data_IF_675883999508
#
_entry.id   IF_675883999508
#
_cell.length_a   1.000
_cell.length_b   1.000
_cell.length_c   1.000
_cell.angle_alpha   90.00
_cell.angle_beta   90.00
_cell.angle_gamma   90.00
#
_symmetry.space_group_name_H-M   'P 1'
#
loop_
_entity.id
_entity.type
_entity.pdbx_description
1 polymer ?
#
# COMPACT_ATOMS: atom_id res chain seq x y z
N UNK A 1 -36.54 -54.50 -6.41
CA UNK A 1 -35.66 -55.69 -5.81
C UNK A 1 -34.05 -55.16 -5.66
N UNK A 2 -33.06 -54.97 -5.25
CA UNK A 2 -32.98 -55.24 -3.52
C UNK A 2 -31.89 -54.80 -3.22
N UNK A 3 -31.66 -54.01 -1.97
CA UNK A 3 -30.48 -53.28 -1.62
C UNK A 3 -29.02 -54.13 -1.50
N UNK A 4 -27.53 -53.60 -1.10
CA UNK A 4 -27.15 -53.55 -0.24
C UNK A 4 -25.92 -52.39 -0.97
N UNK A 5 -25.26 -51.61 0.01
CA UNK A 5 -25.48 -50.96 1.34
C UNK A 5 -24.17 -51.29 2.00
N UNK A 6 -22.68 -50.93 2.00
CA UNK A 6 -21.65 -51.18 2.82
C UNK A 6 -20.99 -50.03 3.99
N UNK A 7 -21.94 -49.32 4.62
CA UNK A 7 -21.60 -48.72 5.67
C UNK A 7 -20.12 -49.70 6.47
N UNK A 8 -19.46 -48.87 7.28
CA UNK A 8 -17.93 -49.38 8.08
C UNK A 8 -17.52 -48.20 8.27
N UNK A 9 -18.12 -48.21 9.75
CA UNK A 9 -17.79 -47.54 11.27
C UNK A 9 -17.76 -48.25 12.29
N UNK A 10 -16.30 -48.31 12.75
CA UNK A 10 -15.54 -48.23 14.38
C UNK A 10 -14.38 -47.29 14.29
N UNK A 11 -14.45 -46.43 14.83
CA UNK A 11 -14.55 -46.44 16.75
C UNK A 11 -13.21 -47.25 16.83
N UNK A 12 -12.14 -46.45 17.93
CA UNK A 12 -12.19 -45.15 18.63
C UNK A 12 -11.51 -45.39 19.92
N UNK A 13 -10.66 -44.07 20.39
CA UNK A 13 -10.17 -44.05 21.58
C UNK A 13 -9.66 -42.98 21.74
N UNK A 14 -10.50 -42.24 22.36
CA UNK A 14 -9.68 -40.97 22.85
C UNK A 14 -10.22 -41.06 24.43
N UNK A 15 -9.00 -40.78 24.84
CA UNK A 15 -8.83 -40.57 26.97
C UNK A 15 -7.60 -39.78 27.47
N UNK A 16 -7.37 -38.94 27.56
CA UNK A 16 -6.09 -38.17 28.51
C UNK A 16 -6.88 -37.05 29.18
N UNK A 17 -7.28 -37.08 30.32
CA UNK A 17 -7.31 -35.70 31.02
C UNK A 17 -5.78 -35.58 31.69
N UNK A 18 -5.46 -33.78 32.12
CA UNK A 18 -5.23 -33.22 32.90
C UNK A 18 -5.12 -31.72 32.81
N UNK A 19 -5.65 -31.12 34.08
CA UNK A 19 -5.83 -30.86 35.28
C UNK A 19 -4.42 -30.61 35.58
N UNK A 20 -3.93 -29.61 35.79
CA UNK A 20 -2.98 -29.00 36.92
C UNK A 20 -3.44 -26.69 37.00
N UNK A 21 -4.35 -26.51 37.65
CA UNK A 21 -3.87 -25.74 38.89
C UNK A 21 -3.35 -24.85 38.53
N UNK A 22 -3.69 -23.69 38.69
CA UNK A 22 -3.98 -22.93 40.03
C UNK A 22 -2.93 -21.92 40.68
N UNK A 23 -3.39 -20.57 41.25
CA UNK A 23 -2.34 -19.71 41.52
C UNK A 23 -2.80 -18.06 41.35
N UNK A 24 -3.12 -17.77 43.14
CA UNK A 24 -3.85 -16.27 43.21
C UNK A 24 -2.90 -15.30 43.90
N UNK A 25 -3.00 -14.12 43.38
CA UNK A 25 -2.10 -12.86 44.59
C UNK A 25 -2.85 -11.59 43.71
N UNK A 26 -3.60 -10.50 44.14
CA UNK A 26 -4.05 -9.76 45.94
C UNK A 26 -2.68 -8.42 45.80
N UNK A 27 -3.90 -7.49 46.10
CA UNK A 27 -3.34 -6.60 46.75
C UNK A 27 -2.65 -4.67 45.85
N UNK A 28 -3.15 -4.11 46.66
CA UNK A 28 -2.51 -2.64 46.70
C UNK A 28 -2.77 -1.61 45.66
N UNK A 29 -3.68 -0.53 45.96
CA UNK A 29 -3.78 0.66 46.72
C UNK A 29 -2.35 1.71 46.33
N UNK A 30 -2.64 2.89 45.85
CA UNK A 30 -3.60 3.65 46.85
C UNK A 30 -2.76 5.23 45.92
N UNK A 31 -3.68 6.24 46.26
CA UNK A 31 -2.77 7.59 46.51
C UNK A 31 -2.99 8.65 45.68
N UNK A 32 -4.17 9.66 46.29
CA UNK A 32 -4.05 10.88 45.78
C UNK A 32 -2.67 12.12 45.35
N UNK A 33 -3.17 12.91 44.15
CA UNK A 33 -2.24 13.88 44.14
C UNK A 33 -2.92 15.42 43.32
N UNK A 34 -3.44 15.97 44.37
CA UNK A 34 -3.47 17.95 44.17
C UNK A 34 -2.60 18.18 43.11
N UNK A 35 -2.45 19.05 42.22
CA UNK A 35 -3.67 20.47 41.78
C UNK A 35 -2.84 21.37 41.61
N UNK A 36 -3.00 22.23 40.39
CA UNK A 36 -2.75 23.01 40.28
C UNK A 36 -3.25 24.17 39.21
N UNK A 37 -4.41 24.72 39.60
CA UNK A 37 -4.94 25.61 38.52
C UNK A 37 -4.04 26.91 38.50
N UNK A 38 -3.60 27.23 37.52
CA UNK A 38 -2.99 28.19 37.03
C UNK A 38 -3.18 28.84 36.33
N UNK A 39 -3.84 30.16 36.06
CA UNK A 39 -4.31 31.56 35.01
C UNK A 39 -2.83 32.20 34.40
N UNK A 40 -3.31 32.54 33.21
CA UNK A 40 -2.50 33.71 32.57
C UNK A 40 -1.61 33.92 32.14
N UNK A 41 -1.09 34.44 30.71
CA UNK A 41 0.28 35.03 30.49
C UNK A 41 0.15 35.17 28.98
N UNK A 42 -0.13 36.09 28.32
CA UNK A 42 -0.16 36.21 26.90
C UNK A 42 1.69 37.12 27.00
N UNK A 43 2.51 36.15 26.27
CA UNK A 43 3.80 37.19 25.97
C UNK A 43 4.64 36.46 24.48
N UNK A 44 5.06 37.50 23.21
CA UNK A 44 5.84 36.87 22.02
C UNK A 44 7.11 36.57 22.79
N UNK A 45 7.40 35.63 22.08
CA UNK A 45 9.33 35.33 22.39
C UNK A 45 10.05 34.33 21.30
N UNK A 46 10.41 34.93 20.54
CA UNK A 46 11.60 34.33 19.58
C UNK A 46 12.08 33.21 20.59
N UNK A 47 12.75 32.09 20.03
CA UNK A 47 13.68 31.49 20.78
C UNK A 47 14.29 30.31 20.23
N UNK A 48 15.28 30.38 19.57
CA UNK A 48 15.95 29.49 18.96
C UNK A 48 16.70 28.35 19.87
N UNK A 49 16.91 27.63 19.20
CA UNK A 49 17.68 26.55 19.93
C UNK A 49 16.88 25.31 20.36
N UNK A 50 17.18 24.32 20.54
CA UNK A 50 16.67 23.08 20.69
C UNK A 50 16.89 21.60 19.99
N UNK A 51 17.94 21.13 20.20
CA UNK A 51 18.10 19.50 19.47
C UNK A 51 17.33 18.60 19.93
N UNK A 52 16.20 18.10 19.22
CA UNK A 52 15.15 17.30 19.32
C UNK A 52 15.05 16.22 18.64
N UNK A 53 15.77 15.34 18.29
CA UNK A 53 15.62 13.90 17.02
C UNK A 53 14.65 13.20 17.11
N UNK A 54 13.90 13.17 15.79
CA UNK A 54 13.34 11.88 15.55
C UNK A 54 11.71 11.50 16.55
N UNK A 55 11.78 12.37 17.40
CA UNK A 55 10.35 11.94 18.24
C UNK A 55 9.14 13.09 17.99
N UNK A 56 9.47 14.14 17.74
CA UNK A 56 7.69 14.97 16.92
C UNK A 56 7.54 14.36 15.66
N UNK A 57 8.35 14.15 14.91
CA UNK A 57 7.39 13.70 13.66
C UNK A 57 6.94 12.29 13.26
N UNK A 58 7.41 11.02 14.59
CA UNK A 58 6.29 9.77 14.55
C UNK A 58 5.14 10.00 15.68
N UNK A 59 5.35 10.85 16.31
CA UNK A 59 4.33 11.35 17.33
C UNK A 59 3.36 12.05 17.04
N UNK A 60 3.64 12.71 15.77
CA UNK A 60 2.70 13.52 14.44
C UNK A 60 2.15 12.23 13.64
N UNK A 61 3.09 11.39 13.46
CA UNK A 61 2.63 10.04 12.10
C UNK A 61 1.53 9.67 12.61
N UNK A 62 2.06 9.53 14.18
CA UNK A 62 0.88 8.48 14.92
C UNK A 62 -0.26 8.69 15.31
N UNK A 63 -0.18 10.31 16.04
CA UNK A 63 -1.40 11.25 15.80
C UNK A 63 -2.42 11.18 14.47
N UNK A 64 -1.63 11.30 13.63
CA UNK A 64 -2.86 11.46 12.53
C UNK A 64 -3.12 10.32 12.06
N UNK A 65 -2.54 8.86 11.60
CA UNK A 65 -3.10 7.91 11.38
C UNK A 65 -3.90 7.52 12.62
N UNK A 66 -3.96 8.12 14.01
CA UNK A 66 -5.10 7.59 15.02
C UNK A 66 -6.49 8.18 14.75
N UNK A 67 -5.92 9.24 14.51
CA UNK A 67 -7.37 10.33 13.77
C UNK A 67 -7.55 9.78 12.90
N UNK A 68 -6.90 9.25 11.95
CA UNK A 68 -7.99 8.22 10.58
C UNK A 68 -8.38 7.22 10.80
N UNK A 69 -7.99 6.70 11.87
CA UNK A 69 -8.60 5.80 12.37
C UNK A 69 -10.19 6.00 13.15
N UNK A 70 -10.11 6.74 14.27
CA UNK A 70 -10.86 7.25 14.65
C UNK A 70 -12.31 7.58 14.06
N UNK A 71 -11.63 8.83 13.15
CA UNK A 71 -12.86 9.13 12.30
C UNK A 71 -13.40 8.67 11.67
N UNK A 72 -12.66 7.53 10.66
CA UNK A 72 -13.69 6.38 10.18
C UNK A 72 -14.34 5.40 10.83
N UNK A 73 -14.75 5.02 12.13
CA UNK A 73 -15.05 4.71 12.67
C UNK A 73 -16.36 5.62 13.08
N UNK A 74 -16.34 6.94 12.84
CA UNK A 74 -17.58 7.66 13.28
C UNK A 74 -18.10 8.36 12.16
N UNK A 75 -17.47 9.08 11.07
CA UNK A 75 -18.25 9.54 9.71
C UNK A 75 -17.43 9.71 8.81
N UNK A 76 -17.62 8.62 7.44
CA UNK A 76 -16.63 8.68 6.38
C UNK A 76 -16.95 10.09 5.55
N UNK A 77 -16.34 11.24 6.26
CA UNK A 77 -15.70 12.35 5.54
C UNK A 77 -14.61 12.52 4.41
N UNK A 78 -14.71 11.42 3.14
CA UNK A 78 -13.73 11.37 2.12
C UNK A 78 -12.49 12.61 1.65
N UNK A 79 -13.40 14.16 1.47
CA UNK A 79 -12.95 14.85 1.69
C UNK A 79 -11.51 15.84 2.57
N UNK A 80 -12.18 15.18 4.18
CA UNK A 80 -11.26 15.60 5.26
C UNK A 80 -10.12 14.26 5.27
N UNK A 81 -9.89 13.23 5.11
CA UNK A 81 -9.32 11.70 4.79
C UNK A 81 -8.58 12.62 3.98
N UNK A 82 -8.76 12.71 2.97
CA UNK A 82 -7.81 13.27 1.70
C UNK A 82 -6.89 14.31 1.81
N UNK A 83 -7.37 15.59 2.88
CA UNK A 83 -7.17 16.40 3.17
C UNK A 83 -5.70 16.14 4.41
N UNK A 84 -5.76 15.18 5.32
CA UNK A 84 -4.96 14.53 6.18
C UNK A 84 -3.86 13.34 5.64
N UNK A 85 -4.41 12.49 4.45
CA UNK A 85 -3.21 11.90 3.90
C UNK A 85 -2.36 12.82 3.08
N UNK A 86 -2.45 14.34 2.56
CA UNK A 86 -2.04 15.25 1.82
C UNK A 86 -0.76 15.59 2.59
N UNK A 87 -1.46 16.29 4.02
CA UNK A 87 -1.01 16.45 5.20
C UNK A 87 0.42 15.63 5.59
N UNK A 88 0.28 14.59 5.80
CA UNK A 88 0.53 12.98 5.67
C UNK A 88 2.60 12.93 4.78
N UNK A 89 1.35 13.28 3.34
CA UNK A 89 2.90 13.13 2.14
C UNK A 89 3.58 14.51 2.63
N UNK A 90 3.09 15.53 3.12
CA UNK A 90 3.87 16.65 3.01
C UNK A 90 5.24 16.86 4.48
N UNK A 91 4.95 15.67 5.34
CA UNK A 91 6.24 15.52 6.54
C UNK A 91 7.50 15.48 5.88
N UNK A 92 8.07 16.03 6.20
CA UNK A 92 9.37 16.27 5.73
C UNK A 92 10.08 14.70 5.76
N UNK A 93 10.21 14.52 6.72
CA UNK A 93 10.93 13.00 6.82
C UNK A 93 9.53 11.78 5.74
N UNK A 94 8.42 11.86 5.77
CA UNK A 94 7.83 11.13 4.41
C UNK A 94 8.04 11.66 3.07
N UNK A 95 8.11 12.96 2.96
CA UNK A 95 8.44 13.76 1.60
C UNK A 95 9.48 13.17 1.27
N UNK A 96 10.73 12.96 1.79
CA UNK A 96 11.91 12.81 1.18
C UNK A 96 12.00 11.23 0.98
N UNK A 97 12.07 10.45 2.16
CA UNK A 97 11.35 9.09 1.55
C UNK A 97 10.86 9.04 0.42
N UNK A 98 9.64 9.25 -0.05
CA UNK A 98 8.37 8.60 -0.58
C UNK A 98 9.33 9.56 -2.23
N UNK A 99 9.57 10.54 -2.08
CA UNK A 99 10.64 11.45 -2.89
C UNK A 99 11.54 10.14 -3.77
N UNK A 100 12.55 10.45 -2.69
CA UNK A 100 13.61 8.94 -2.96
C UNK A 100 13.18 7.96 -3.24
N UNK A 101 12.33 7.06 -2.63
CA UNK A 101 11.80 5.74 -3.44
C UNK A 101 11.40 6.29 -4.82
N UNK A 102 10.49 7.13 -5.50
CA UNK A 102 9.88 7.34 -6.45
C UNK A 102 11.24 7.70 -7.61
N UNK A 103 12.49 8.31 -7.24
CA UNK A 103 13.58 8.52 -7.81
C UNK A 103 14.33 7.40 -8.09
N UNK A 104 14.69 6.62 -7.29
CA UNK A 104 15.59 4.91 -6.92
C UNK A 104 15.40 4.87 -8.75
N UNK A 105 14.17 4.69 -8.65
CA UNK A 105 13.66 4.23 -10.22
C UNK A 105 13.61 2.23 -9.97
N UNK A 106 13.55 1.40 -8.99
CA UNK A 106 13.10 0.26 -8.59
C UNK A 106 11.43 0.55 -8.99
N UNK A 107 10.52 1.78 -8.35
CA UNK A 107 8.99 1.67 -8.73
C UNK A 107 9.00 1.93 -9.93
N UNK A 108 9.73 2.44 -10.73
CA UNK A 108 9.72 3.36 -12.41
C UNK A 108 9.82 1.75 -13.31
N UNK A 109 10.29 0.79 -12.51
CA UNK A 109 11.01 -0.24 -13.70
C UNK A 109 9.09 -1.38 -13.55
N UNK A 110 9.09 -0.73 -12.34
CA UNK A 110 7.79 -1.70 -11.99
C UNK A 110 6.81 -1.04 -12.95
N UNK A 111 6.46 0.30 -12.86
CA UNK A 111 5.29 1.20 -13.58
C UNK A 111 5.88 0.68 -14.84
N UNK A 112 6.77 0.77 -15.51
CA UNK A 112 7.05 0.33 -16.84
C UNK A 112 6.70 -1.23 -17.66
N UNK A 113 6.74 -2.20 -16.54
CA UNK A 113 6.27 -3.91 -16.66
C UNK A 113 4.54 -2.98 -16.98
N UNK A 114 4.10 -3.10 -15.69
CA UNK A 114 2.87 -2.48 -16.08
C UNK A 114 1.99 -1.93 -17.20
N UNK A 115 2.48 -0.91 -18.15
CA UNK A 115 2.28 0.00 -18.89
C UNK A 115 2.45 -0.77 -19.80
N UNK A 116 3.59 -1.94 -19.74
CA UNK A 116 4.04 -2.78 -21.31
C UNK A 116 2.75 -4.03 -21.34
N UNK A 117 2.39 -4.45 -20.17
CA UNK A 117 0.99 -5.45 -19.84
C UNK A 117 -0.12 -4.57 -20.28
N UNK A 118 -0.06 -3.28 -19.72
CA UNK A 118 -1.45 -2.71 -20.55
C UNK A 118 -1.65 -2.47 -21.92
N UNK A 119 -0.09 -2.27 -22.76
CA UNK A 119 -0.49 -2.32 -23.98
C UNK A 119 -0.55 -3.76 -24.65
N UNK A 120 -0.16 -4.87 -24.44
CA UNK A 120 -0.41 -5.92 -24.93
C UNK A 120 -1.86 -6.50 -24.74
N UNK A 121 -2.31 -6.13 -23.62
CA UNK A 121 -3.83 -6.49 -23.21
C UNK A 121 -4.84 -5.49 -24.52
N UNK A 122 -4.52 -4.33 -24.24
CA UNK A 122 -5.04 -3.46 -25.22
C UNK A 122 -4.82 -3.72 -26.78
N UNK A 123 -3.86 -4.36 -27.18
CA UNK A 123 -3.13 -5.08 -28.45
C UNK A 123 -4.43 -6.27 -28.45
N UNK A 124 -5.09 -6.78 -27.48
CA UNK A 124 -5.75 -8.16 -27.80
C UNK A 124 -4.82 -9.11 -27.37
N UNK A 125 -3.71 -9.39 -26.78
CA UNK A 125 -2.93 -10.35 -26.29
C UNK A 125 -3.71 -11.08 -24.90
N UNK A 126 -4.01 -12.56 -24.88
CA UNK A 126 -4.17 -13.50 -24.12
C UNK A 126 -3.23 -13.17 -23.02
N UNK A 127 -3.78 -13.79 -21.84
CA UNK A 127 -2.61 -13.57 -20.32
C UNK A 127 -1.59 -14.67 -20.42
N UNK A 128 -1.51 -15.98 -21.28
CA UNK A 128 -0.91 -16.57 -21.29
C UNK A 128 0.34 -16.36 -21.87
N UNK A 129 0.14 -15.13 -23.15
CA UNK A 129 1.38 -14.41 -24.34
C UNK A 129 1.78 -13.85 -23.56
N UNK A 130 0.53 -12.79 -22.51
CA UNK A 130 1.46 -11.85 -21.76
C UNK A 130 2.41 -12.77 -20.64
N UNK A 131 1.90 -13.79 -19.88
CA UNK A 131 2.93 -14.57 -19.41
C UNK A 131 4.25 -14.86 -19.76
N UNK A 132 4.54 -15.81 -21.10
CA UNK A 132 5.62 -16.04 -21.43
C UNK A 132 6.28 -15.35 -21.58
N UNK A 133 6.27 -13.78 -22.53
CA UNK A 133 6.47 -12.78 -22.97
C UNK A 133 7.56 -12.26 -21.82
N UNK A 134 6.88 -12.62 -20.21
CA UNK A 134 8.12 -12.20 -18.92
C UNK A 134 8.67 -13.15 -18.69
N UNK A 135 8.98 -14.09 -19.09
CA UNK A 135 9.52 -15.55 -18.98
C UNK A 135 8.48 -16.58 -18.17
N UNK A 136 7.24 -16.39 -18.25
CA UNK A 136 6.68 -17.24 -17.19
C UNK A 136 5.67 -17.80 -17.93
N UNK A 137 5.60 -19.66 -17.23
CA UNK A 137 4.80 -20.34 -17.30
C UNK A 137 3.16 -19.94 -17.32
N UNK A 138 2.86 -20.21 -18.00
CA UNK A 138 1.25 -20.02 -18.19
C UNK A 138 0.14 -20.91 -17.79
N UNK A 139 0.80 -21.36 -16.69
CA UNK A 139 -0.22 -22.42 -15.39
C UNK A 139 -0.87 -21.29 -14.42
N UNK A 140 -1.16 -22.62 -13.30
CA UNK A 140 -1.67 -22.36 -12.11
C UNK A 140 -0.63 -21.39 -11.57
N UNK A 141 -1.55 -20.08 -10.67
CA UNK A 141 -0.44 -18.79 -10.24
C UNK A 141 0.39 -18.18 -11.51
N UNK A 142 0.37 -18.35 -12.66
CA UNK A 142 1.09 -17.39 -13.63
C UNK A 142 1.19 -15.96 -13.38
N UNK A 143 -0.23 -15.00 -12.50
CA UNK A 143 -0.54 -13.52 -12.41
C UNK A 143 0.61 -13.48 -11.53
N UNK A 144 0.65 -14.35 -10.00
CA UNK A 144 1.93 -14.21 -8.81
C UNK A 144 3.15 -14.61 -9.73
N UNK A 145 3.64 -15.28 -10.25
CA UNK A 145 4.27 -15.67 -11.22
C UNK A 145 5.51 -14.56 -11.92
N UNK A 146 4.07 -14.09 -12.65
CA UNK A 146 4.50 -12.84 -13.37
C UNK A 146 5.16 -11.59 -12.35
N UNK A 147 4.36 -11.33 -10.99
CA UNK A 147 5.11 -10.58 -10.37
C UNK A 147 6.30 -10.69 -9.48
N UNK A 148 6.79 -12.07 -9.43
CA UNK A 148 8.10 -12.75 -9.01
C UNK A 148 9.35 -12.33 -10.00
N UNK A 149 8.74 -12.51 -10.97
CA UNK A 149 9.25 -12.38 -12.46
C UNK A 149 9.40 -10.42 -12.63
N UNK A 150 9.20 -9.92 -12.79
CA UNK A 150 8.83 -8.39 -12.31
C UNK A 150 10.02 -7.59 -11.40
N UNK A 151 9.69 -8.08 -9.90
CA UNK A 151 9.91 -7.51 -9.11
C UNK A 151 11.71 -8.22 -9.06
N UNK A 152 12.11 -9.50 -9.77
CA UNK A 152 13.50 -10.18 -9.22
C UNK A 152 14.03 -9.45 -10.52
N UNK A 153 13.52 -9.27 -11.76
CA UNK A 153 14.52 -8.25 -13.27
C UNK A 153 14.30 -6.93 -12.51
N UNK A 154 13.57 -6.57 -11.97
CA UNK A 154 13.90 -4.70 -11.81
C UNK A 154 15.10 -4.92 -10.64
N UNK A 155 15.11 -6.20 -9.86
CA UNK A 155 16.24 -6.10 -8.70
C UNK A 155 17.86 -6.17 -9.41
N UNK A 156 17.69 -7.07 -10.33
CA UNK A 156 18.47 -7.46 -11.05
C UNK A 156 19.24 -6.48 -11.86
N UNK A 157 18.56 -5.59 -12.52
CA UNK A 157 18.92 -4.20 -13.21
C UNK A 157 19.74 -3.27 -12.53
N UNK A 158 19.61 -3.74 -11.03
CA UNK A 158 19.87 -2.38 -9.86
C UNK A 158 21.02 -2.84 -9.02
N UNK A 159 21.65 -4.51 -9.52
CA UNK A 159 22.30 -5.56 -8.74
C UNK A 159 21.87 -5.68 -7.44
N UNK A 160 20.67 -5.92 -6.93
CA UNK A 160 19.98 -5.67 -5.77
C UNK A 160 20.53 -4.36 -5.17
N UNK A 161 20.77 -3.49 -5.13
CA UNK A 161 21.15 -2.27 -4.24
C UNK A 161 19.82 -1.52 -4.54
N UNK A 162 19.03 -1.97 -3.68
CA UNK A 162 17.85 -0.94 -3.10
C UNK A 162 17.52 -0.85 -1.88
N UNK A 163 16.73 0.05 -1.51
CA UNK A 163 16.77 0.21 0.02
C UNK A 163 15.35 -0.74 0.37
N UNK A 164 15.55 -2.09 1.46
CA UNK A 164 14.43 -2.94 1.54
C UNK A 164 13.07 -2.50 1.51
N UNK A 165 13.22 -0.81 2.32
CA UNK A 165 11.87 -0.62 2.38
C UNK A 165 11.15 -0.39 1.34
N UNK A 166 11.80 0.14 -0.11
CA UNK A 166 11.25 0.65 -1.48
C UNK A 166 11.46 -0.77 -1.76
N UNK A 167 11.58 -1.64 -1.40
CA UNK A 167 11.18 -3.12 -2.20
C UNK A 167 9.98 -3.49 -1.35
N UNK A 168 9.97 -3.82 -0.40
CA UNK A 168 8.71 -4.07 0.43
C UNK A 168 7.28 -3.23 -0.22
N UNK A 169 7.62 -1.74 -0.28
CA UNK A 169 6.18 -0.63 -0.34
C UNK A 169 5.74 -0.81 -1.95
N UNK A 170 7.01 -1.18 -2.76
CA UNK A 170 6.91 -1.00 -4.39
C UNK A 170 6.34 -2.37 -4.80
N UNK A 171 7.07 -3.41 -4.30
CA UNK A 171 6.34 -5.04 -4.47
C UNK A 171 4.58 -5.45 -3.99
N UNK A 172 4.65 -4.38 -3.17
CA UNK A 172 3.40 -4.63 -2.12
C UNK A 172 2.56 -3.93 -3.34
N UNK A 173 2.45 -2.69 -3.43
CA UNK A 173 1.83 -2.24 -4.25
C UNK A 173 1.58 -2.45 -5.87
N UNK A 174 2.58 -3.60 -6.54
CA UNK A 174 2.51 -3.60 -7.81
C UNK A 174 1.64 -4.57 -7.54
N UNK A 175 2.13 -5.80 -6.75
CA UNK A 175 1.06 -7.33 -6.27
C UNK A 175 -0.23 -6.44 -6.45
N UNK A 176 -0.62 -5.40 -5.67
CA UNK A 176 -2.09 -5.31 -4.94
C UNK A 176 -2.79 -4.33 -6.51
N UNK A 177 -1.84 -3.71 -7.44
CA UNK A 177 -2.42 -3.59 -8.72
C UNK A 177 -3.07 -4.85 -9.53
N UNK A 178 -2.16 -5.92 -9.57
CA UNK A 178 -2.43 -7.02 -10.27
C UNK A 178 -3.37 -7.39 -9.66
N UNK A 179 -3.70 -7.74 -8.47
CA UNK A 179 -4.76 -8.13 -7.57
C UNK A 179 -6.09 -7.68 -8.16
N UNK A 180 -5.95 -6.02 -8.01
CA UNK A 180 -7.13 -5.20 -8.62
C UNK A 180 -7.53 -5.36 -10.13
N UNK A 181 -6.74 -5.50 -10.51
CA UNK A 181 -6.95 -5.89 -12.03
C UNK A 181 -7.86 -6.86 -12.54
N UNK A 182 -8.12 -8.28 -11.46
CA UNK A 182 -8.78 -9.08 -11.44
C UNK A 182 -10.03 -9.23 -10.74
N UNK A 183 -10.30 -7.77 -9.81
CA UNK A 183 -11.69 -7.40 -8.89
C UNK A 183 -11.32 -7.81 -7.63
N UNK A 184 -9.76 -7.40 -7.40
CA UNK A 184 -9.89 -7.44 -5.88
C UNK A 184 -9.18 -9.16 -5.80
N UNK A 185 -9.94 -10.46 -6.48
CA UNK A 185 -9.74 -11.63 -6.00
C UNK A 185 -8.12 -12.03 -5.76
N UNK A 186 -7.78 -12.14 -4.58
CA UNK A 186 -6.71 -12.58 -3.92
C UNK A 186 -6.10 -14.24 -4.61
N UNK A 187 -7.26 -15.25 -4.18
CA UNK A 187 -7.05 -16.20 -4.65
C UNK A 187 -7.05 -16.45 -6.12
N UNK A 188 -7.87 -15.72 -6.94
CA UNK A 188 -7.33 -15.93 -8.70
C UNK A 188 -6.07 -15.56 -8.69
N UNK A 189 -5.74 -13.94 -8.53
CA UNK A 189 -4.60 -13.67 -8.72
C UNK A 189 -3.20 -14.58 -8.41
N UNK A 190 -3.35 -15.41 -7.13
CA UNK A 190 -1.90 -16.27 -6.61
C UNK A 190 -2.23 -17.84 -7.06
N UNK A 191 -3.60 -18.20 -7.39
CA UNK A 191 -3.54 -19.54 -7.76
C UNK A 191 -4.96 -19.51 -8.78
N UNK A 192 -5.13 -18.92 -9.45
CA UNK A 192 -5.97 -19.03 -10.63
C UNK A 192 -4.81 -19.47 -12.16
N UNK A 193 -5.84 -20.09 -12.63
CA UNK A 193 -5.58 -20.82 -13.76
C UNK A 193 -5.55 -19.31 -14.88
N UNK A 194 -4.96 -19.59 -16.41
CA UNK A 194 -4.83 -18.89 -17.37
C UNK A 194 -6.33 -18.53 -17.46
N UNK A 195 -7.22 -19.54 -18.00
CA UNK A 195 -8.73 -19.11 -18.26
C UNK A 195 -9.10 -17.93 -17.32
N UNK A 196 -9.39 -18.38 -15.96
CA UNK A 196 -9.92 -17.80 -15.26
C UNK A 196 -9.32 -16.16 -15.01
N UNK A 197 -7.58 -16.16 -15.16
CA UNK A 197 -7.50 -14.69 -15.25
C UNK A 197 -7.23 -13.82 -16.30
N UNK A 198 -7.66 -14.99 -17.92
CA UNK A 198 -8.32 -14.27 -18.61
C UNK A 198 -9.61 -13.53 -19.31
N UNK A 199 -10.33 -14.16 -18.23
CA UNK A 199 -11.90 -14.18 -18.31
C UNK A 199 -12.31 -12.87 -17.24
N UNK A 200 -11.65 -12.65 -15.93
CA UNK A 200 -11.69 -12.09 -15.29
C UNK A 200 -10.62 -10.26 -15.32
N UNK A 201 -9.73 -10.59 -16.06
CA UNK A 201 -8.61 -9.40 -16.04
C UNK A 201 -9.75 -8.27 -16.52
N UNK A 202 -9.93 -7.18 -15.84
CA UNK A 202 -10.22 -5.47 -16.45
C UNK A 202 -9.20 -4.78 -16.67
N UNK A 203 -9.46 -4.65 -18.43
CA UNK A 203 -8.33 -4.20 -19.09
C UNK A 203 -8.43 -2.72 -18.78
N UNK A 204 -9.33 -1.97 -18.05
CA UNK A 204 -9.32 -0.48 -18.21
C UNK A 204 -8.82 -0.21 -16.83
N UNK A 205 -8.50 -1.09 -15.97
CA UNK A 205 -7.59 -0.35 -14.43
C UNK A 205 -6.07 -0.37 -15.30
N UNK A 206 -5.56 -1.23 -16.12
CA UNK A 206 -4.53 -0.80 -17.12
C UNK A 206 -4.79 0.35 -17.80
N UNK A 207 -5.72 1.30 -17.99
CA UNK A 207 -6.10 2.56 -18.37
C UNK A 207 -5.32 3.36 -17.90
N UNK A 208 -5.78 3.09 -16.40
CA UNK A 208 -4.96 4.46 -15.30
C UNK A 208 -3.92 3.64 -14.80
N UNK A 209 -3.05 2.85 -15.54
CA UNK A 209 -1.91 1.72 -14.33
C UNK A 209 -0.78 3.02 -13.52
N UNK A 210 -0.62 4.58 -14.22
CA UNK A 210 -0.08 5.54 -13.94
C UNK A 210 -0.84 5.80 -12.24
N UNK A 211 -2.11 6.19 -12.10
CA UNK A 211 -2.40 6.84 -11.14
C UNK A 211 -2.77 5.72 -10.31
N UNK A 212 -3.10 4.18 -10.45
CA UNK A 212 -3.46 2.90 -9.79
C UNK A 212 -1.80 2.83 -9.15
N UNK A 213 -1.34 2.51 -9.54
CA UNK A 213 0.00 2.42 -8.70
C UNK A 213 0.42 3.38 -8.11
N UNK A 214 0.39 4.55 -8.41
CA UNK A 214 0.84 5.58 -8.06
C UNK A 214 0.08 5.67 -6.32
N UNK A 215 -1.55 5.47 -6.36
CA UNK A 215 -2.29 5.41 -5.09
C UNK A 215 -1.85 4.15 -4.36
N UNK A 216 -1.68 3.07 -4.94
CA UNK A 216 -1.71 1.74 -4.65
C UNK A 216 0.31 1.86 -3.62
N UNK A 217 1.07 2.96 -4.09
CA UNK A 217 2.62 3.15 -3.70
C UNK A 217 2.25 4.44 -2.12
N UNK A 218 1.39 4.92 -2.55
CA UNK A 218 0.80 5.74 -1.33
C UNK A 218 -0.19 5.43 -0.53
N UNK A 219 -0.69 4.37 -0.74
CA UNK A 219 -1.36 3.75 0.25
C UNK A 219 -0.35 2.77 0.95
N UNK A 220 0.26 1.88 0.58
CA UNK A 220 1.24 0.98 1.39
C UNK A 220 2.24 1.64 2.39
N UNK A 221 3.04 3.05 1.97
CA UNK A 221 3.81 3.95 2.37
C UNK A 221 3.02 4.62 3.70
N UNK A 222 1.83 4.76 3.69
CA UNK A 222 0.74 5.20 5.09
C UNK A 222 0.79 4.23 6.11
N UNK A 223 0.41 2.56 5.08
CA UNK A 223 0.46 1.51 5.83
C UNK A 223 1.46 0.89 6.85
N UNK A 224 2.63 1.47 6.44
CA UNK A 224 4.06 0.79 6.73
C UNK A 224 3.91 1.51 7.85
N UNK A 225 4.08 3.17 7.65
CA UNK A 225 4.07 3.64 9.12
C UNK A 225 3.27 3.29 10.54
N UNK A 226 1.75 3.09 9.88
CA UNK A 226 1.03 3.20 10.86
C UNK A 226 1.36 1.92 11.66
N UNK A 227 1.42 1.88 12.83
CA UNK A 227 1.98 1.29 13.79
C UNK A 227 0.59 0.02 13.85
N UNK A 228 -0.52 0.87 13.80
CA UNK A 228 -2.36 0.66 14.25
C UNK A 228 -2.80 -0.39 13.15
N UNK A 229 -2.81 -1.21 13.05
CA UNK A 229 -3.43 -1.89 12.00
C UNK A 229 -4.84 -1.19 11.71
N UNK A 230 -4.98 -0.31 10.42
CA UNK A 230 -6.44 -0.18 9.99
C UNK A 230 -7.55 -0.88 9.64
N UNK A 231 -7.33 -2.11 9.91
CA UNK A 231 -8.63 -2.89 9.42
C UNK A 231 -9.56 -2.53 8.67
N UNK A 232 -10.82 -1.99 8.89
CA UNK A 232 -11.48 -1.68 8.44
C UNK A 232 -11.61 -0.18 7.72
N UNK A 233 -10.45 0.75 7.91
CA UNK A 233 -10.27 1.63 7.58
C UNK A 233 -9.55 1.44 5.64
N UNK A 234 -8.82 0.89 5.90
CA UNK A 234 -7.82 0.18 4.52
C UNK A 234 -8.91 0.58 3.19
N UNK A 235 -9.64 0.20 2.89
CA UNK A 235 -10.70 0.89 1.56
C UNK A 235 -10.55 2.73 1.70
N UNK A 236 -11.08 2.83 2.64
CA UNK A 236 -11.32 4.34 2.51
C UNK A 236 -9.51 5.00 2.17
N UNK A 237 -8.52 4.07 3.31
CA UNK A 237 -7.27 5.24 3.38
C UNK A 237 -6.79 4.57 1.45
N UNK A 238 -7.24 3.58 0.98
CA UNK A 238 -6.85 2.75 -0.59
C UNK A 238 -7.54 4.36 -1.46
N UNK A 239 -8.89 4.07 -1.62
CA UNK A 239 -9.84 5.22 -2.02
C UNK A 239 -8.94 6.97 -2.50
N UNK A 240 -8.95 6.97 -0.91
CA UNK A 240 -8.23 8.78 -0.42
C UNK A 240 -6.61 8.67 -1.44
N UNK A 241 -5.88 7.82 -0.99
CA UNK A 241 -4.62 7.62 -1.73
C UNK A 241 -4.79 7.54 -3.11
N UNK A 242 -5.75 6.56 -3.71
CA UNK A 242 -6.20 6.95 -5.33
C UNK A 242 -6.27 8.41 -5.72
N UNK A 243 -7.38 9.20 -4.94
CA UNK A 243 -7.87 10.55 -5.60
C UNK A 243 -6.33 11.48 -5.58
N UNK A 244 -5.70 11.17 -4.58
CA UNK A 244 -4.18 12.30 -4.28
C UNK A 244 -3.56 11.77 -5.48
N UNK A 245 -3.60 10.74 -5.89
CA UNK A 245 -2.82 10.48 -6.80
C UNK A 245 -3.27 10.12 -8.26
N UNK A 246 -4.62 10.38 -8.64
CA UNK A 246 -4.94 11.11 -9.94
C UNK A 246 -4.80 12.77 -10.31
N UNK A 247 -4.96 13.25 -9.07
CA UNK A 247 -4.62 15.09 -8.55
C UNK A 247 -3.05 15.23 -8.95
N UNK A 248 -1.93 14.17 -7.92
CA UNK A 248 -0.66 14.46 -8.07
C UNK A 248 -0.16 14.28 -9.96
N UNK A 249 -0.85 13.24 -10.59
CA UNK A 249 -0.83 13.20 -11.99
C UNK A 249 -1.07 13.67 -13.12
N UNK A 250 -2.59 14.24 -12.66
CA UNK A 250 -3.06 15.53 -13.45
C UNK A 250 -2.18 16.85 -13.81
N UNK A 251 -1.22 17.13 -12.42
CA UNK A 251 -0.60 18.51 -12.40
C UNK A 251 0.90 17.67 -13.20
N UNK A 252 1.04 16.32 -13.52
CA UNK A 252 2.12 16.02 -13.64
C UNK A 252 2.21 16.41 -15.52
N UNK A 253 0.86 15.67 -15.86
CA UNK A 253 0.53 16.06 -17.39
C UNK A 253 0.25 17.06 -17.65
N UNK A 254 0.27 18.03 -17.08
CA UNK A 254 -0.06 19.36 -17.32
C UNK A 254 0.90 20.31 -17.57
N UNK A 255 1.78 19.83 -16.71
CA UNK A 255 3.04 20.51 -16.58
C UNK A 255 4.36 19.89 -17.36
N UNK A 256 4.35 18.70 -17.51
CA UNK A 256 5.68 17.93 -18.34
C UNK A 256 4.74 17.66 -19.53
N UNK A 257 4.40 16.25 -19.51
CA UNK A 257 3.63 15.80 -20.56
C UNK A 257 2.68 16.16 -21.49
N UNK A 258 1.79 17.36 -21.20
CA UNK A 258 1.38 18.14 -22.45
C UNK A 258 2.23 19.08 -22.67
N UNK A 259 3.23 19.15 -22.43
CA UNK A 259 4.32 20.60 -22.45
C UNK A 259 5.69 19.53 -23.32
N UNK A 260 5.39 18.70 -23.47
CA UNK A 260 6.71 17.37 -23.89
C UNK A 260 8.09 17.40 -23.36
N UNK A 261 8.13 17.79 -22.54
CA UNK A 261 9.11 17.96 -21.78
C UNK A 261 9.35 16.62 -20.60
N UNK A 262 8.33 15.60 -20.72
CA UNK A 262 8.32 14.12 -19.86
C UNK A 262 7.90 12.95 -20.45
N UNK A 263 8.21 12.13 -20.97
CA UNK A 263 6.93 11.09 -21.44
C UNK A 263 6.40 10.14 -20.44
N UNK A 264 5.06 9.41 -20.55
CA UNK A 264 4.61 8.70 -19.41
C UNK A 264 5.04 7.75 -18.47
N UNK A 265 6.05 6.71 -19.39
CA UNK A 265 7.03 6.02 -18.71
C UNK A 265 7.79 6.34 -17.77
N UNK A 266 8.12 7.99 -17.92
CA UNK A 266 9.07 8.68 -16.93
C UNK A 266 8.28 9.15 -15.75
N UNK A 267 7.07 8.61 -15.43
CA UNK A 267 5.91 9.28 -14.82
C UNK A 267 6.73 9.57 -13.06
N UNK A 268 6.92 8.25 -12.49
CA UNK A 268 7.19 8.29 -11.00
C UNK A 268 8.80 9.22 -10.81
N UNK A 269 9.78 8.90 -11.65
CA UNK A 269 11.00 9.77 -11.87
C UNK A 269 10.31 11.41 -11.75
N UNK A 270 9.81 11.79 -12.99
CA UNK A 270 9.62 13.34 -12.65
C UNK A 270 8.62 14.16 -11.62
N UNK A 271 7.79 12.96 -11.24
CA UNK A 271 6.93 13.19 -10.01
C UNK A 271 7.95 13.06 -8.38
N UNK A 272 8.70 12.71 -8.34
CA UNK A 272 9.97 12.39 -7.15
C UNK A 272 11.12 13.68 -7.23
N UNK A 273 11.53 13.87 -8.77
CA UNK A 273 12.48 15.03 -8.71
C UNK A 273 11.50 16.47 -8.50
N UNK A 274 10.11 16.43 -8.36
CA UNK A 274 9.26 17.87 -8.21
C UNK A 274 8.61 17.30 -7.56
N UNK A 275 8.68 16.63 -6.75
CA UNK A 275 7.45 16.07 -5.63
C UNK A 275 7.08 17.29 -4.79
N UNK A 276 7.98 17.70 -3.94
CA UNK A 276 7.34 19.43 -3.08
C UNK A 276 6.61 20.20 -4.43
N UNK A 277 6.99 20.42 -5.56
CA UNK A 277 5.77 21.25 -6.61
C UNK A 277 4.62 20.70 -6.87
N UNK A 278 4.72 19.42 -7.47
CA UNK A 278 3.23 18.73 -7.52
C UNK A 278 2.27 18.35 -6.29
N UNK A 279 2.97 17.88 -5.26
CA UNK A 279 1.90 17.78 -3.95
C UNK A 279 1.94 19.10 -3.24
N UNK A 280 2.48 20.35 -3.26
CA UNK A 280 2.23 21.51 -2.89
C UNK A 280 0.96 22.60 -3.18
N UNK A 281 0.78 22.37 -4.50
CA UNK A 281 0.40 23.07 -5.52
C UNK A 281 -1.21 23.08 -4.80
N UNK A 282 -1.61 24.13 -4.18
CA UNK A 282 -2.67 24.71 -4.07
C UNK A 282 -3.48 25.78 -5.20
#
# INVERSE_FOLDING_TARGET
>A
MEEANCQGNVGGCVMGTGSFGGGSGSVGGGGSGSGSKGHGGTSNGAGSDGGGGAKGSLLRAIEGLREITRRLTADPDQGRLTRVINELLRDRGRATFFSDMLTDGFANALLGDLLAIGARLRAGEGWAQIAQSFGVDAGLGSMQALCDACIDQALRARAYQVDDRYIESASAAFREFMVASVGGDRILATRGDVAQVDAAIDRNVFANAIGGFLGDLIGQVLQAESYVDLGAATPAVQQASNTLAIAIYDRFDAKFVQKGKAERRDALRVIGENYFALVTAS
#
